data_IF_824596308929
#
_entry.id   IF_824596308929
#
_cell.length_a   1.000
_cell.length_b   1.000
_cell.length_c   1.000
_cell.angle_alpha   90.00
_cell.angle_beta   90.00
_cell.angle_gamma   90.00
#
_symmetry.space_group_name_H-M   'P 1'
#
loop_
_entity.id
_entity.type
_entity.pdbx_description
1 polymer ?
#
# COMPACT_ATOMS: atom_id res chain seq x y z
N UNK A 1 60.35 -8.04 18.84
CA UNK A 1 58.76 -7.73 18.67
C UNK A 1 57.63 -8.40 17.63
N UNK A 2 57.83 -9.80 18.15
CA UNK A 2 57.16 -10.46 17.39
C UNK A 2 55.61 -10.72 17.18
N UNK A 3 54.62 -9.75 16.46
CA UNK A 3 53.50 -10.16 16.38
C UNK A 3 53.16 -11.69 15.74
N UNK A 4 53.05 -12.42 16.85
CA UNK A 4 52.61 -14.32 16.69
C UNK A 4 51.53 -14.06 15.84
N UNK A 5 51.13 -14.55 14.71
CA UNK A 5 49.95 -15.04 13.98
C UNK A 5 49.39 -15.97 14.71
N UNK A 6 48.17 -14.74 15.33
CA UNK A 6 46.92 -15.87 16.02
C UNK A 6 46.56 -17.38 15.06
N UNK A 7 46.92 -18.68 15.25
CA UNK A 7 46.09 -19.69 14.79
C UNK A 7 45.07 -19.50 14.19
N UNK A 8 45.18 -20.19 12.66
CA UNK A 8 43.57 -19.60 12.22
C UNK A 8 42.76 -20.72 12.51
N UNK A 9 42.49 -21.09 12.97
CA UNK A 9 41.21 -22.08 13.89
C UNK A 9 41.31 -21.74 15.00
N UNK A 10 41.95 -21.37 15.67
CA UNK A 10 41.75 -20.20 16.57
C UNK A 10 40.89 -18.77 16.70
N UNK A 11 41.30 -18.18 14.98
CA UNK A 11 40.51 -17.08 14.95
C UNK A 11 39.32 -16.93 14.47
N UNK A 12 39.20 -18.33 13.94
CA UNK A 12 37.89 -19.10 13.24
C UNK A 12 36.60 -19.65 14.20
N UNK A 13 37.23 -19.95 15.51
CA UNK A 13 36.72 -20.22 16.44
C UNK A 13 35.86 -19.05 17.27
N UNK A 14 36.88 -18.06 17.14
CA UNK A 14 36.71 -16.32 17.99
C UNK A 14 35.51 -15.90 17.43
N UNK A 15 35.69 -15.73 15.54
CA UNK A 15 34.67 -15.26 14.77
C UNK A 15 33.79 -15.93 14.80
N UNK A 16 33.28 -17.14 14.60
CA UNK A 16 32.00 -17.93 14.89
C UNK A 16 31.33 -17.55 16.09
N UNK A 17 32.08 -17.59 17.65
CA UNK A 17 31.64 -17.55 18.71
C UNK A 17 31.29 -16.01 18.95
N UNK A 18 31.99 -15.13 18.03
CA UNK A 18 31.60 -13.41 18.13
C UNK A 18 30.41 -13.28 17.42
N UNK A 19 30.44 -14.05 15.87
CA UNK A 19 28.67 -14.26 15.10
C UNK A 19 27.77 -14.97 16.06
N UNK A 20 27.81 -15.81 16.53
CA UNK A 20 27.08 -16.11 17.24
C UNK A 20 26.18 -15.14 18.33
N UNK A 21 27.14 -14.59 19.07
CA UNK A 21 26.77 -13.83 20.47
C UNK A 21 25.59 -12.85 19.41
N UNK A 22 26.01 -11.95 18.57
CA UNK A 22 25.57 -11.11 18.13
C UNK A 22 24.10 -11.81 17.35
N UNK A 23 23.95 -12.48 16.65
CA UNK A 23 23.07 -13.23 16.26
C UNK A 23 22.02 -13.75 17.73
N UNK A 24 22.55 -14.24 18.56
CA UNK A 24 21.79 -14.14 19.55
C UNK A 24 21.04 -13.45 20.32
N UNK A 25 22.02 -11.93 20.65
CA UNK A 25 21.64 -10.42 20.52
C UNK A 25 20.33 -10.09 20.21
N UNK A 26 20.27 -10.30 18.56
CA UNK A 26 19.34 -10.14 17.44
C UNK A 26 17.94 -10.55 18.04
N UNK A 27 18.36 -11.78 18.04
CA UNK A 27 17.12 -12.49 17.94
C UNK A 27 16.26 -12.47 18.78
N UNK A 28 16.53 -12.18 20.41
CA UNK A 28 16.25 -12.04 21.18
C UNK A 28 15.37 -10.64 20.98
N UNK A 29 15.51 -9.98 20.37
CA UNK A 29 15.09 -8.28 20.37
C UNK A 29 14.25 -8.23 19.60
N UNK A 30 14.60 -8.64 18.60
CA UNK A 30 13.97 -8.29 17.11
C UNK A 30 13.93 -9.90 15.71
N UNK A 31 12.71 -9.73 14.94
CA UNK A 31 12.32 -10.91 14.29
C UNK A 31 13.45 -11.02 13.16
N UNK A 32 13.55 -12.27 13.27
CA UNK A 32 14.82 -12.78 11.80
C UNK A 32 14.32 -12.03 10.32
N UNK A 33 15.87 -11.62 9.68
CA UNK A 33 15.26 -11.11 9.03
C UNK A 33 15.16 -11.37 7.78
N UNK A 34 14.47 -11.09 6.45
CA UNK A 34 13.99 -11.89 5.67
C UNK A 34 15.04 -11.67 4.40
N UNK A 35 16.13 -11.62 4.60
CA UNK A 35 17.57 -11.98 3.67
C UNK A 35 17.96 -13.06 4.16
N UNK A 36 18.08 -13.60 5.36
CA UNK A 36 18.39 -15.38 6.16
C UNK A 36 17.44 -16.21 5.55
N UNK A 37 16.13 -16.37 4.56
CA UNK A 37 15.33 -16.94 3.76
C UNK A 37 15.80 -17.13 2.35
N UNK A 38 16.51 -16.41 2.02
CA UNK A 38 16.87 -15.91 0.71
C UNK A 38 18.56 -16.24 0.27
N UNK A 39 19.30 -16.53 1.44
CA UNK A 39 20.45 -16.85 1.27
C UNK A 39 21.39 -17.79 2.04
N UNK A 40 22.13 -18.48 1.55
CA UNK A 40 22.59 -19.36 2.80
C UNK A 40 23.29 -18.59 3.74
N UNK A 41 23.35 -19.25 4.80
CA UNK A 41 23.25 -18.26 6.21
C UNK A 41 24.56 -17.94 6.64
N UNK A 42 25.10 -17.78 6.21
CA UNK A 42 26.86 -17.83 5.94
C UNK A 42 27.41 -16.21 5.93
N UNK A 43 26.78 -15.08 5.75
CA UNK A 43 27.08 -13.83 5.52
C UNK A 43 26.69 -12.64 6.25
N UNK A 44 25.58 -12.96 6.90
CA UNK A 44 24.62 -11.91 7.42
C UNK A 44 25.63 -10.92 8.61
N UNK A 45 25.42 -9.49 8.44
CA UNK A 45 25.83 -8.85 9.21
C UNK A 45 25.25 -8.12 10.58
N UNK A 46 24.87 -9.39 11.64
CA UNK A 46 24.31 -9.44 12.73
C UNK A 46 24.81 -8.16 13.27
N UNK A 47 25.72 -7.91 13.88
CA UNK A 47 26.16 -6.61 14.38
C UNK A 47 25.50 -5.68 14.42
N UNK A 48 26.32 -4.96 12.69
CA UNK A 48 25.78 -3.57 12.09
C UNK A 48 24.28 -3.82 12.18
N UNK A 49 23.53 -4.98 11.85
CA UNK A 49 22.15 -4.89 11.86
C UNK A 49 21.37 -4.41 13.32
N UNK A 50 21.80 -5.12 13.92
CA UNK A 50 21.13 -4.49 15.71
C UNK A 50 21.39 -3.49 16.23
N UNK A 51 22.80 -3.21 15.38
CA UNK A 51 23.13 -1.29 16.09
C UNK A 51 22.27 -0.31 15.24
N UNK A 52 21.91 -0.76 13.86
CA UNK A 52 20.74 0.11 13.01
C UNK A 52 19.78 0.19 13.34
N UNK A 53 19.62 -0.82 14.02
CA UNK A 53 18.02 -0.71 14.22
C UNK A 53 17.99 0.17 15.62
N UNK A 54 18.64 -0.50 16.96
CA UNK A 54 18.87 0.16 17.90
C UNK A 54 19.41 2.23 17.70
N UNK A 55 20.18 2.41 16.90
CA UNK A 55 20.22 3.55 16.58
C UNK A 55 19.00 4.15 16.21
N UNK A 56 18.51 3.61 14.79
CA UNK A 56 16.85 4.39 14.12
C UNK A 56 15.94 4.53 15.79
N UNK A 57 15.81 3.71 16.65
CA UNK A 57 14.78 3.50 17.51
C UNK A 57 15.29 5.39 18.32
N UNK A 58 16.42 5.09 19.02
CA UNK A 58 16.90 6.13 19.87
C UNK A 58 16.85 7.92 19.40
N UNK A 59 17.00 7.77 17.75
CA UNK A 59 16.69 9.08 16.83
C UNK A 59 14.84 9.21 16.84
N UNK A 60 14.28 8.22 16.95
CA UNK A 60 12.70 8.59 17.10
C UNK A 60 12.32 9.40 18.71
N UNK A 61 13.54 8.77 19.27
CA UNK A 61 13.29 9.33 21.10
C UNK A 61 13.45 10.74 21.13
N UNK A 62 14.59 10.81 20.20
CA UNK A 62 15.84 12.34 20.67
C UNK A 62 15.29 13.41 19.50
N UNK A 63 15.27 12.55 18.19
CA UNK A 63 15.93 13.38 17.03
C UNK A 63 16.66 13.03 16.39
N UNK A 64 16.48 13.54 15.26
CA UNK A 64 17.56 13.17 14.09
C UNK A 64 18.55 14.36 13.92
N UNK A 65 19.85 13.80 14.18
CA UNK A 65 21.13 14.34 14.45
C UNK A 65 21.71 15.08 13.06
N UNK A 66 21.09 14.62 11.90
CA UNK A 66 21.73 14.85 10.75
C UNK A 66 20.85 14.32 9.51
N UNK A 67 20.17 14.93 8.65
CA UNK A 67 19.41 14.38 7.31
C UNK A 67 19.51 12.99 6.91
N UNK A 68 21.17 12.96 6.93
CA UNK A 68 21.66 11.22 6.49
C UNK A 68 21.36 9.99 8.17
N UNK A 69 21.34 10.98 9.10
CA UNK A 69 20.76 9.94 10.58
C UNK A 69 18.99 9.50 10.11
N UNK A 70 18.42 10.84 9.48
CA UNK A 70 17.18 10.85 9.24
C UNK A 70 16.84 9.67 8.12
N UNK A 71 17.44 9.77 7.20
CA UNK A 71 17.41 8.86 6.12
C UNK A 71 17.66 7.04 6.96
N UNK A 72 19.26 7.00 7.20
CA UNK A 72 18.96 5.84 8.08
C UNK A 72 17.77 4.91 8.93
N UNK A 73 17.77 5.76 9.60
CA UNK A 73 16.60 5.71 10.47
C UNK A 73 15.32 5.00 10.05
N UNK A 74 14.78 5.98 8.59
CA UNK A 74 14.23 5.24 7.82
C UNK A 74 13.88 4.31 7.31
N UNK A 75 14.81 3.84 6.62
CA UNK A 75 15.36 2.91 5.97
C UNK A 75 15.30 1.58 6.91
N UNK A 76 15.89 1.88 7.69
CA UNK A 76 15.91 0.90 8.79
C UNK A 76 14.42 0.22 9.29
N UNK A 77 13.45 1.02 9.10
CA UNK A 77 12.28 1.17 10.06
C UNK A 77 11.48 0.58 9.11
N UNK A 78 11.49 0.89 7.94
CA UNK A 78 11.23 0.18 6.32
C UNK A 78 11.66 -1.30 6.15
N UNK A 79 12.84 -1.73 6.70
CA UNK A 79 13.67 -3.14 6.63
C UNK A 79 12.45 -3.63 7.58
N UNK A 80 12.36 -3.04 8.85
CA UNK A 80 11.83 -3.75 10.04
C UNK A 80 10.24 -4.14 9.95
N UNK A 81 9.66 -3.59 9.24
CA UNK A 81 8.32 -3.63 8.86
C UNK A 81 8.27 -5.08 7.92
N UNK A 82 9.38 -5.25 6.76
CA UNK A 82 9.07 -6.36 5.90
C UNK A 82 9.60 -7.35 6.65
N UNK A 83 10.90 -7.27 7.41
CA UNK A 83 10.79 -8.31 8.34
C UNK A 83 9.48 -9.02 9.33
N UNK A 84 8.85 -7.94 9.73
CA UNK A 84 7.80 -8.29 10.58
C UNK A 84 6.75 -9.18 9.91
N UNK A 85 6.51 -8.45 8.83
CA UNK A 85 6.04 -9.03 7.69
C UNK A 85 6.12 -10.85 7.10
N UNK A 86 7.03 -10.85 7.08
CA UNK A 86 7.81 -12.57 7.14
C UNK A 86 8.05 -12.91 8.21
N UNK A 87 8.04 -12.58 9.42
CA UNK A 87 7.99 -13.15 10.52
C UNK A 87 6.67 -13.63 11.03
N UNK A 88 5.62 -12.49 11.04
CA UNK A 88 3.83 -12.96 11.12
C UNK A 88 3.63 -13.55 10.52
N UNK A 89 3.53 -14.13 8.68
CA UNK A 89 2.68 -15.32 7.91
C UNK A 89 3.62 -16.57 8.96
N UNK A 90 4.68 -16.63 9.19
CA UNK A 90 5.31 -18.44 9.76
C UNK A 90 4.54 -18.45 11.32
N UNK A 91 5.14 -17.25 12.17
CA UNK A 91 4.38 -17.34 13.31
C UNK A 91 3.34 -17.00 14.20
N UNK A 92 2.62 -16.08 13.28
CA UNK A 92 1.54 -15.08 13.61
C UNK A 92 2.09 -13.91 14.62
N UNK A 93 2.46 -13.74 15.14
CA UNK A 93 3.23 -12.46 15.91
C UNK A 93 4.33 -12.22 15.59
N UNK A 94 5.25 -10.93 15.61
CA UNK A 94 6.29 -9.99 15.37
C UNK A 94 6.52 -9.30 16.79
N UNK A 95 7.55 -9.29 17.19
CA UNK A 95 8.66 -8.61 17.89
C UNK A 95 8.67 -7.35 17.30
N UNK A 96 8.67 -7.14 16.10
CA UNK A 96 9.56 -5.98 15.75
C UNK A 96 8.24 -5.06 15.49
N UNK A 97 7.24 -5.56 15.40
CA UNK A 97 6.00 -4.59 15.59
C UNK A 97 5.56 -3.90 17.07
N UNK A 98 5.71 -5.28 18.03
CA UNK A 98 5.52 -4.80 19.42
C UNK A 98 6.61 -3.91 19.85
N UNK A 99 7.44 -3.75 19.22
CA UNK A 99 8.82 -2.65 19.40
C UNK A 99 8.36 -1.21 18.70
N UNK A 100 7.88 -1.68 17.89
CA UNK A 100 7.46 -0.22 16.89
C UNK A 100 6.25 -0.03 17.31
N UNK A 101 4.77 -0.79 18.16
CA UNK A 101 4.03 -0.14 18.38
C UNK A 101 4.39 0.90 19.93
N UNK A 102 5.28 0.57 20.74
CA UNK A 102 6.17 1.07 22.15
C UNK A 102 6.84 1.92 21.30
N UNK A 103 7.31 2.21 20.49
CA UNK A 103 8.27 3.79 19.36
C UNK A 103 7.21 4.80 19.56
N UNK A 104 5.79 4.14 17.96
CA UNK A 104 5.11 4.71 17.58
C UNK A 104 4.32 6.05 18.74
N UNK A 105 3.96 5.09 19.90
CA UNK A 105 2.55 5.83 20.99
C UNK A 105 4.05 6.32 21.79
N UNK A 106 4.78 6.27 22.14
CA UNK A 106 6.23 7.17 23.55
C UNK A 106 7.06 7.81 22.38
N UNK A 107 7.25 8.16 21.06
CA UNK A 107 8.33 8.88 20.61
C UNK A 107 8.01 10.01 19.94
N UNK A 108 8.40 10.92 19.59
CA UNK A 108 8.76 11.98 19.20
C UNK A 108 8.18 11.47 17.40
N UNK A 109 8.30 10.68 16.91
CA UNK A 109 8.38 9.51 15.55
C UNK A 109 7.05 10.46 14.57
N UNK A 110 5.91 10.55 15.19
CA UNK A 110 4.85 11.00 14.43
C UNK A 110 5.50 12.80 14.42
N UNK A 111 5.58 13.46 14.89
CA UNK A 111 5.99 15.13 14.79
C UNK A 111 7.49 15.12 13.95
N UNK A 112 8.21 14.41 14.24
CA UNK A 112 8.97 14.21 13.04
C UNK A 112 8.87 13.36 11.72
N UNK A 113 8.33 12.95 11.80
CA UNK A 113 7.53 12.36 9.98
C UNK A 113 6.56 12.75 9.60
N UNK A 114 6.23 14.07 10.33
CA UNK A 114 5.39 15.41 9.47
C UNK A 114 6.10 16.48 9.57
N UNK A 115 7.45 16.54 9.93
CA UNK A 115 8.29 17.78 9.74
C UNK A 115 8.97 18.25 8.10
N UNK A 116 8.45 19.28 7.76
CA UNK A 116 8.96 18.96 5.79
C UNK A 116 10.26 18.85 5.91
N UNK A 117 10.79 18.01 4.69
CA UNK A 117 11.85 17.63 4.45
C UNK A 117 12.16 18.22 3.10
N UNK A 118 13.00 19.06 2.50
CA UNK A 118 13.34 19.37 1.16
C UNK A 118 13.98 18.62 0.14
N UNK A 119 14.57 17.04 0.34
CA UNK A 119 15.31 16.06 -0.04
C UNK A 119 13.89 15.00 -0.25
N UNK A 120 14.16 14.70 -2.22
CA UNK A 120 13.11 14.00 -2.56
C UNK A 120 12.83 12.73 -1.68
N UNK A 121 14.56 12.02 -1.51
CA UNK A 121 14.29 10.60 -1.25
C UNK A 121 13.92 10.66 0.20
N UNK A 122 14.14 11.72 1.06
CA UNK A 122 13.22 11.80 2.43
C UNK A 122 12.22 11.49 2.32
N UNK A 123 11.50 12.47 1.05
CA UNK A 123 9.64 12.53 1.15
C UNK A 123 9.56 11.53 0.65
N UNK A 124 10.22 11.01 0.06
CA UNK A 124 9.62 9.15 -0.44
C UNK A 124 9.48 8.29 0.35
N UNK A 125 10.44 8.22 1.14
CA UNK A 125 11.04 7.48 2.41
C UNK A 125 9.72 7.37 3.55
N UNK A 126 9.51 8.65 3.71
CA UNK A 126 8.77 9.16 4.85
C UNK A 126 7.08 9.03 4.00
N UNK A 127 6.57 9.07 2.84
CA UNK A 127 5.36 8.72 2.59
C UNK A 127 5.23 7.30 2.27
N UNK A 128 6.65 6.62 1.95
CA UNK A 128 6.20 4.96 2.06
C UNK A 128 6.14 4.78 4.02
N UNK A 129 6.73 5.17 4.53
CA UNK A 129 6.25 4.72 6.17
C UNK A 129 4.93 5.31 6.62
N UNK A 130 4.85 6.77 6.13
CA UNK A 130 3.12 6.44 6.23
C UNK A 130 2.19 5.61 5.88
N UNK A 131 1.85 5.54 4.22
CA UNK A 131 1.26 4.40 3.25
C UNK A 131 1.50 3.24 4.31
N UNK A 132 2.45 2.92 5.00
CA UNK A 132 2.24 1.42 5.27
C UNK A 132 1.72 1.45 7.31
N UNK A 133 1.55 2.93 7.79
CA UNK A 133 0.88 2.92 9.35
C UNK A 133 -0.53 3.22 8.62
N UNK A 134 -1.03 3.66 7.49
CA UNK A 134 -1.90 3.62 6.98
C UNK A 134 -3.52 4.54 7.95
N UNK A 135 -2.66 6.00 8.28
CA UNK A 135 -3.07 6.77 9.69
C UNK A 135 -4.02 6.06 10.81
N UNK A 136 -3.60 4.63 10.91
CA UNK A 136 -3.53 4.23 12.20
C UNK A 136 -3.28 5.03 13.51
N UNK A 137 -2.28 6.06 13.59
CA UNK A 137 -1.76 6.84 14.76
C UNK A 137 -3.01 7.84 14.89
N UNK A 138 -3.94 8.47 13.92
CA UNK A 138 -4.60 9.59 14.03
C UNK A 138 -6.13 9.38 14.36
N UNK A 139 -5.95 7.69 14.69
CA UNK A 139 -7.82 6.88 15.01
C UNK A 139 -7.78 6.91 16.76
N UNK A 140 -6.79 7.48 17.73
CA UNK A 140 -7.06 7.76 18.69
C UNK A 140 -8.22 8.93 18.40
N UNK A 141 -9.63 8.45 19.37
CA UNK A 141 -11.06 9.01 19.37
C UNK A 141 -10.52 10.47 19.89
N UNK A 142 -11.17 11.39 19.65
CA UNK A 142 -10.98 12.79 20.45
C UNK A 142 -12.16 11.88 21.35
N UNK A 143 -11.00 12.21 22.52
CA UNK A 143 -11.69 11.88 24.26
C UNK A 143 -12.93 13.15 24.31
N UNK A 144 -14.26 12.56 24.40
CA UNK A 144 -15.42 13.51 24.62
C UNK A 144 -15.10 14.54 25.59
N UNK A 145 -13.83 14.52 26.71
CA UNK A 145 -13.83 15.52 27.01
C UNK A 145 -12.47 15.90 26.78
N UNK A 146 -12.00 16.27 25.60
CA UNK A 146 -11.47 17.27 24.97
C UNK A 146 -11.12 17.49 23.53
N UNK A 147 -12.01 18.48 23.10
CA UNK A 147 -11.89 18.59 21.72
C UNK A 147 -10.72 18.93 21.15
N UNK A 148 -9.99 17.97 20.50
CA UNK A 148 -8.43 18.54 19.99
C UNK A 148 -8.65 18.55 18.68
N UNK A 149 -9.79 20.04 18.65
CA UNK A 149 -10.33 20.20 17.43
C UNK A 149 -8.76 20.76 16.38
N UNK A 150 -7.89 20.98 16.89
CA UNK A 150 -6.75 21.03 15.93
C UNK A 150 -5.95 19.80 15.07
N UNK A 151 -6.18 18.83 15.52
CA UNK A 151 -5.87 17.29 15.33
C UNK A 151 -6.99 16.99 14.33
N UNK A 152 -8.38 17.22 14.20
CA UNK A 152 -9.66 17.07 13.51
C UNK A 152 -8.93 17.83 12.24
N UNK A 153 -8.89 19.04 12.80
CA UNK A 153 -8.80 20.40 11.58
C UNK A 153 -7.49 19.61 10.69
N UNK A 154 -6.53 19.73 11.25
CA UNK A 154 -5.72 18.93 10.62
C UNK A 154 -5.33 17.56 9.36
N UNK A 155 -5.89 16.64 9.97
CA UNK A 155 -6.72 15.36 9.37
C UNK A 155 -7.58 16.02 7.94
N UNK A 156 -8.76 16.77 8.24
CA UNK A 156 -9.49 16.96 7.37
C UNK A 156 -8.53 17.91 6.31
N UNK A 157 -7.57 18.76 6.56
CA UNK A 157 -7.29 19.93 5.75
C UNK A 157 -5.82 18.87 4.93
N UNK A 158 -5.56 17.53 5.68
CA UNK A 158 -4.60 16.49 4.79
C UNK A 158 -5.61 15.76 3.52
N UNK A 159 -6.87 15.59 3.71
CA UNK A 159 -7.50 14.83 3.10
C UNK A 159 -7.94 15.50 1.82
N UNK A 160 -8.41 16.68 2.14
CA UNK A 160 -8.28 18.06 0.82
C UNK A 160 -7.29 18.00 -0.11
N UNK A 161 -5.86 18.30 0.29
CA UNK A 161 -4.85 18.04 0.02
C UNK A 161 -4.44 16.90 -1.26
N UNK A 162 -5.04 15.82 -0.42
CA UNK A 162 -4.68 14.11 -1.38
C UNK A 162 -5.76 14.39 -2.14
N UNK A 163 -7.11 14.45 -2.00
CA UNK A 163 -7.92 14.47 -2.66
C UNK A 163 -7.76 15.44 -3.78
N UNK A 164 -7.37 16.13 -3.71
CA UNK A 164 -6.93 17.63 -4.70
C UNK A 164 -5.59 16.52 -5.96
N UNK A 165 -4.56 15.85 -4.85
CA UNK A 165 -3.32 15.35 -5.87
C UNK A 165 -4.00 14.10 -6.81
N UNK A 166 -5.13 13.10 -6.02
CA UNK A 166 -5.72 11.97 -6.19
C UNK A 166 -6.50 12.50 -7.43
N UNK A 167 -7.29 13.47 -7.95
CA UNK A 167 -8.14 13.62 -8.74
C UNK A 167 -7.47 14.78 -9.72
N UNK A 168 -5.97 15.10 -10.25
CA UNK A 168 -5.70 15.70 -10.78
C UNK A 168 -5.51 14.57 -11.82
N UNK A 169 -6.11 14.78 -12.84
CA UNK A 169 -5.72 13.92 -14.23
C UNK A 169 -4.41 13.90 -14.82
N UNK A 170 -3.48 15.19 -14.31
CA UNK A 170 -2.21 15.56 -15.21
C UNK A 170 -1.18 14.42 -14.32
N UNK A 171 -1.54 13.83 -13.30
CA UNK A 171 -0.67 12.66 -12.65
C UNK A 171 -0.74 11.35 -13.35
N UNK A 172 -1.87 11.37 -13.95
CA UNK A 172 -1.93 10.07 -15.05
C UNK A 172 -1.97 9.93 -16.35
N UNK A 173 -0.64 8.88 -16.86
CA UNK A 173 -0.20 9.63 -18.22
C UNK A 173 0.23 8.16 -18.74
N UNK A 174 0.73 8.02 -20.34
CA UNK A 174 0.79 6.84 -20.13
C UNK A 174 2.56 6.62 -19.74
N UNK A 175 3.19 7.39 -19.37
CA UNK A 175 4.74 7.07 -18.40
C UNK A 175 4.47 6.86 -17.01
N UNK A 176 3.29 7.41 -16.48
CA UNK A 176 3.10 6.89 -14.92
C UNK A 176 2.09 5.37 -15.60
N UNK A 177 1.95 5.10 -16.20
CA UNK A 177 0.89 3.89 -17.02
C UNK A 177 -0.39 4.22 -16.17
N UNK A 178 -0.93 5.07 -15.75
CA UNK A 178 -1.59 5.28 -15.28
C UNK A 178 -1.87 5.31 -14.09
N UNK A 179 -1.39 4.90 -13.14
CA UNK A 179 -0.99 4.22 -12.11
C UNK A 179 0.04 5.21 -10.70
N UNK A 180 0.15 4.69 -9.64
CA UNK A 180 1.21 5.40 -8.61
C UNK A 180 2.38 5.39 -8.93
N UNK A 181 2.97 5.31 -10.25
CA UNK A 181 4.06 5.15 -10.72
C UNK A 181 5.49 6.60 -11.11
N UNK A 182 6.45 6.87 -10.92
CA UNK A 182 7.20 7.69 -11.89
C UNK A 182 7.13 7.05 -12.84
N UNK A 183 7.74 8.09 -13.74
CA UNK A 183 8.07 7.78 -15.27
C UNK A 183 9.04 7.27 -15.71
N UNK A 184 10.10 6.63 -14.59
CA UNK A 184 11.27 5.79 -14.83
C UNK A 184 10.80 4.33 -14.13
N UNK A 185 9.21 4.14 -14.44
CA UNK A 185 8.63 3.10 -13.45
C UNK A 185 8.87 2.83 -12.07
N UNK A 186 9.46 3.63 -10.96
CA UNK A 186 10.02 3.48 -10.07
C UNK A 186 8.29 4.20 -8.85
N UNK A 187 8.26 2.81 -7.80
CA UNK A 187 6.85 3.63 -6.98
C UNK A 187 6.97 4.90 -6.36
N UNK A 188 5.59 5.57 -7.20
CA UNK A 188 5.88 6.43 -6.36
C UNK A 188 5.09 7.12 -5.50
N UNK A 189 5.85 7.04 -3.86
CA UNK A 189 5.52 6.98 -2.62
C UNK A 189 4.64 7.70 -2.39
N UNK A 190 4.76 8.97 -2.79
CA UNK A 190 3.91 10.34 -2.39
C UNK A 190 2.71 10.41 -3.05
N UNK A 191 2.41 9.63 -3.75
CA UNK A 191 1.08 9.32 -5.04
C UNK A 191 0.38 8.21 -3.94
N UNK A 192 0.80 7.22 -3.42
CA UNK A 192 0.76 6.45 -2.61
C UNK A 192 0.10 6.47 -1.16
N UNK A 193 0.46 7.68 -0.94
CA UNK A 193 0.23 7.88 0.56
C UNK A 193 -0.44 8.83 0.20
N UNK A 194 -1.03 9.56 -0.46
CA UNK A 194 -2.61 10.29 -0.93
C UNK A 194 -3.48 9.38 -1.43
N UNK A 195 -3.23 8.01 -1.97
CA UNK A 195 -4.50 7.35 -2.06
C UNK A 195 -4.78 6.79 -0.67
N UNK A 196 -3.94 6.48 -0.27
CA UNK A 196 -4.28 5.70 1.57
C UNK A 196 -5.06 6.72 2.61
N UNK A 197 -4.51 7.53 2.23
CA UNK A 197 -5.41 8.85 2.71
C UNK A 197 -6.58 9.37 2.50
N UNK A 198 -6.73 9.12 0.69
CA UNK A 198 -8.32 9.53 0.92
C UNK A 198 -9.36 8.37 1.35
N UNK A 199 -8.91 7.00 0.88
CA UNK A 199 -9.85 5.73 1.04
C UNK A 199 -9.74 5.64 2.64
N UNK A 200 -8.52 5.97 3.37
CA UNK A 200 -8.61 5.62 4.81
C UNK A 200 -9.45 6.27 5.96
N UNK A 201 -9.04 8.12 5.08
CA UNK A 201 -10.34 8.62 5.44
C UNK A 201 -11.56 8.86 5.27
N UNK A 202 -11.83 8.80 4.14
CA UNK A 202 -13.41 8.20 3.43
C UNK A 202 -13.73 7.24 4.67
N UNK A 203 -13.15 6.02 4.91
CA UNK A 203 -13.50 4.76 5.66
C UNK A 203 -13.72 5.51 7.42
N UNK A 204 -12.69 6.20 7.62
CA UNK A 204 -13.36 6.55 9.21
C UNK A 204 -14.86 7.52 9.29
N UNK A 205 -14.78 8.21 8.05
CA UNK A 205 -16.35 9.03 8.42
C UNK A 205 -17.62 8.26 7.83
N UNK A 206 -17.46 6.89 7.66
CA UNK A 206 -18.51 6.41 7.13
C UNK A 206 -19.09 5.70 8.45
N UNK A 207 -20.16 5.72 8.47
CA UNK A 207 -21.59 5.73 9.65
C UNK A 207 -21.54 3.88 10.09
N UNK A 208 -21.25 3.87 11.49
CA UNK A 208 -22.30 2.11 11.58
C UNK A 208 -20.57 0.75 11.36
N UNK A 209 -20.74 -0.39 10.77
CA UNK A 209 -20.16 -1.07 10.79
C UNK A 209 -18.81 -0.72 10.19
N UNK A 210 -18.35 -0.07 9.27
CA UNK A 210 -17.23 0.02 8.43
C UNK A 210 -15.90 0.46 9.60
N UNK A 211 -16.09 0.19 10.39
CA UNK A 211 -14.39 0.42 11.68
C UNK A 211 -14.37 -1.20 11.73
N UNK A 212 -14.99 -2.26 11.66
CA UNK A 212 -14.98 -3.55 11.10
C UNK A 212 -14.30 -4.15 10.26
N UNK A 213 -14.47 -3.12 8.87
CA UNK A 213 -13.92 -3.53 7.41
C UNK A 213 -13.34 -2.74 6.57
N UNK A 214 -12.52 -2.05 7.52
CA UNK A 214 -11.12 -0.88 7.43
C UNK A 214 -9.81 -1.77 6.55
N UNK A 215 -9.11 -1.32 6.20
CA UNK A 215 -7.73 -2.11 5.24
C UNK A 215 -7.31 -2.53 6.89
N UNK A 216 -6.23 -3.17 6.50
CA UNK A 216 -5.45 -3.73 7.55
C UNK A 216 -4.05 -2.87 7.21
N UNK A 217 -3.48 -2.12 8.70
CA UNK A 217 -2.15 -1.73 8.60
C UNK A 217 -0.48 -2.42 8.76
N UNK A 218 0.52 -1.97 8.79
CA UNK A 218 1.83 -2.82 9.14
C UNK A 218 1.40 -3.33 10.52
N UNK A 219 0.75 -2.85 11.00
CA UNK A 219 0.13 -2.85 12.46
C UNK A 219 -0.82 -3.58 12.77
N UNK A 220 -1.31 -4.49 11.86
CA UNK A 220 -2.46 -5.59 11.94
C UNK A 220 -1.78 -6.96 11.56
N UNK A 221 -0.78 -6.94 11.56
CA UNK A 221 0.06 -8.44 11.20
C UNK A 221 -1.21 -9.75 11.88
N UNK A 222 -1.98 -10.43 10.93
CA UNK A 222 -2.47 -11.65 11.63
C UNK A 222 -1.85 -12.62 11.21
N UNK A 223 -1.96 -13.97 10.98
CA UNK A 223 -1.12 -15.19 10.36
C UNK A 223 -1.67 -15.51 9.03
N UNK A 224 -1.75 -14.64 8.23
CA UNK A 224 -2.29 -14.90 6.82
C UNK A 224 -0.93 -15.50 5.70
N UNK A 225 -1.18 -17.14 5.64
CA UNK A 225 -0.61 -18.28 4.96
C UNK A 225 -0.82 -17.81 3.40
N UNK A 226 -0.25 -17.13 2.78
CA UNK A 226 -0.70 -17.85 0.95
C UNK A 226 0.93 -18.30 0.62
N UNK A 227 0.36 -19.08 -0.48
CA UNK A 227 0.84 -20.19 -1.23
C UNK A 227 2.28 -19.69 -2.66
N UNK A 228 1.21 -18.34 -2.76
CA UNK A 228 2.16 -17.72 -3.83
C UNK A 228 2.91 -16.27 -3.29
N UNK A 229 3.70 -16.11 -3.49
CA UNK A 229 4.66 -14.91 -3.23
C UNK A 229 3.71 -13.17 -3.24
N UNK A 230 2.83 -12.89 -4.07
CA UNK A 230 1.78 -12.21 -4.09
C UNK A 230 0.65 -11.82 -3.16
N UNK A 231 0.36 -12.82 -2.60
CA UNK A 231 -0.76 -13.17 -1.62
C UNK A 231 -2.08 -13.22 -2.66
N UNK A 232 -2.37 -13.60 -3.55
CA UNK A 232 -3.64 -13.76 -4.66
C UNK A 232 -3.70 -14.96 -4.03
N UNK A 233 -3.32 -16.18 -3.56
CA UNK A 233 -4.33 -17.82 -3.80
C UNK A 233 -4.86 -17.72 -1.99
N UNK A 234 -5.87 -18.51 -2.04
CA UNK A 234 -6.58 -18.69 -0.84
C UNK A 234 -6.11 -19.77 -0.03
N UNK A 235 -6.58 -19.33 1.47
CA UNK A 235 -6.16 -20.77 2.08
C UNK A 235 -6.84 -21.89 2.04
N UNK A 236 -6.04 -22.82 1.81
CA UNK A 236 -6.71 -24.58 1.58
C UNK A 236 -7.31 -24.95 2.84
N UNK A 237 -8.09 -25.44 2.72
CA UNK A 237 -9.00 -26.08 4.25
C UNK A 237 -8.03 -27.59 4.24
N UNK A 238 -7.95 -27.05 5.66
CA UNK A 238 -7.04 -28.55 6.49
C UNK A 238 -7.54 -29.85 6.29
N UNK A 239 -8.29 -29.88 5.38
CA UNK A 239 -9.16 -31.59 5.51
C UNK A 239 -9.95 -31.59 3.91
N UNK A 240 -9.29 -32.30 3.45
CA UNK A 240 -9.61 -33.38 2.03
C UNK A 240 -8.26 -34.21 1.70
N UNK A 241 -9.13 -35.46 1.61
CA UNK A 241 -7.91 -36.69 1.52
C UNK A 241 -7.77 -36.28 -0.24
N UNK A 242 -6.56 -37.05 -0.35
CA UNK A 242 -6.29 -37.99 -1.46
C UNK A 242 -7.25 -37.50 -2.46
N UNK A 243 -6.02 -37.41 -3.79
CA UNK A 243 -6.38 -38.46 -5.24
C UNK A 243 -7.52 -37.57 -6.00
N UNK A 244 -7.77 -36.36 -6.19
CA UNK A 244 -8.76 -35.34 -7.07
C UNK A 244 -8.09 -34.47 -7.33
N UNK A 245 -7.97 -34.29 -8.84
CA UNK A 245 -7.62 -33.19 -9.51
C UNK A 245 -7.65 -32.16 -8.80
N UNK A 246 -6.17 -30.86 -8.48
CA UNK A 246 -6.41 -30.22 -7.64
C UNK A 246 -7.58 -28.52 -8.08
N UNK A 247 -8.26 -29.03 -7.15
CA UNK A 247 -9.21 -27.35 -7.03
C UNK A 247 -8.29 -26.12 -6.96
N UNK A 248 -7.79 -25.03 -7.87
CA UNK A 248 -7.49 -23.95 -7.37
C UNK A 248 -7.64 -22.76 -6.18
N UNK A 249 -7.27 -22.90 -5.29
CA UNK A 249 -7.86 -21.92 -3.99
C UNK A 249 -8.00 -20.62 -4.45
N UNK A 250 -9.19 -20.25 -4.66
CA UNK A 250 -9.40 -18.82 -5.07
C UNK A 250 -9.62 -18.39 -3.73
N UNK A 251 -8.89 -16.97 -4.21
CA UNK A 251 -8.64 -15.84 -2.63
C UNK A 251 -9.46 -15.02 -2.82
N UNK A 252 -10.55 -14.80 -1.56
CA UNK A 252 -11.27 -13.88 -1.29
C UNK A 252 -10.68 -12.86 -0.89
N UNK A 253 -11.20 -11.41 -1.43
CA UNK A 253 -10.42 -10.20 -1.17
C UNK A 253 -11.94 -9.06 -0.84
N UNK A 254 -11.66 -8.01 -0.26
CA UNK A 254 -12.29 -6.73 -0.20
C UNK A 254 -11.21 -5.57 -0.86
N UNK A 255 -12.58 -4.70 -1.37
CA UNK A 255 -11.86 -3.83 -2.13
C UNK A 255 -13.01 -2.25 -2.11
N UNK A 256 -12.32 -1.42 -1.47
CA UNK A 256 -12.87 -0.07 -1.42
C UNK A 256 -12.28 0.87 -2.99
N UNK A 257 -13.08 1.12 -3.23
CA UNK A 257 -13.19 2.33 -4.35
C UNK A 257 -13.80 3.11 -4.17
N UNK A 258 -13.02 4.65 -4.69
CA UNK A 258 -13.39 6.13 -4.36
C UNK A 258 -13.90 6.59 -5.35
N UNK A 259 -14.90 7.53 -5.78
CA UNK A 259 -14.97 8.18 -6.81
C UNK A 259 -15.44 9.71 -6.66
N UNK A 260 -14.85 10.90 -7.02
CA UNK A 260 -15.78 11.74 -7.46
C UNK A 260 -16.81 11.70 -8.51
N UNK A 261 -18.13 12.50 -8.03
CA UNK A 261 -19.13 12.78 -8.95
C UNK A 261 -18.35 13.48 -10.57
N UNK A 262 -19.14 12.40 -11.54
CA UNK A 262 -18.47 12.87 -12.79
C UNK A 262 -18.67 14.59 -13.52
N UNK A 263 -19.70 14.95 -12.83
CA UNK A 263 -20.07 16.58 -12.77
C UNK A 263 -19.23 17.24 -12.11
N UNK A 264 -18.55 17.41 -10.83
CA UNK A 264 -17.57 17.62 -10.06
C UNK A 264 -16.09 17.77 -10.70
N UNK A 265 -15.99 16.14 -11.37
CA UNK A 265 -14.53 16.12 -12.28
C UNK A 265 -14.21 17.30 -13.10
N UNK A 266 -15.15 16.86 -14.52
CA UNK A 266 -14.95 17.68 -15.49
C UNK A 266 -16.15 18.87 -15.62
N UNK A 267 -16.99 18.78 -14.94
CA UNK A 267 -17.80 19.72 -15.57
C UNK A 267 -18.92 19.77 -16.56
N UNK A 268 -20.40 20.30 -16.47
CA UNK A 268 -20.58 20.14 -17.48
C UNK A 268 -20.22 21.57 -18.86
N UNK A 269 -19.81 21.29 -19.59
CA UNK A 269 -19.76 22.79 -20.37
C UNK A 269 -21.15 23.84 -20.73
N UNK A 270 -20.98 24.42 -20.93
CA UNK A 270 -22.04 25.42 -20.61
C UNK A 270 -21.96 26.15 -22.31
N UNK A 271 -22.44 25.13 -23.38
CA UNK A 271 -23.17 25.44 -24.54
C UNK A 271 -23.95 25.46 -24.83
N UNK A 272 -24.76 25.79 -23.40
CA UNK A 272 -26.40 26.29 -23.78
C UNK A 272 -26.26 27.73 -23.66
N UNK A 273 -27.16 28.45 -24.62
CA UNK A 273 -27.23 29.73 -24.59
C UNK A 273 -28.83 29.56 -23.78
N UNK A 274 -28.47 29.90 -22.44
CA UNK A 274 -30.18 30.06 -22.12
C UNK A 274 -29.73 31.51 -21.03
N UNK A 275 -30.66 32.11 -20.96
CA UNK A 275 -31.00 33.11 -20.32
C UNK A 275 -30.50 33.61 -19.04
N UNK A 276 -30.05 34.82 -18.85
CA UNK A 276 -29.50 35.51 -17.20
C UNK A 276 -29.99 35.24 -15.97
N UNK A 277 -31.27 34.25 -15.40
CA UNK A 277 -31.39 33.65 -14.49
C UNK A 277 -31.47 32.53 -14.39
N UNK A 278 -30.62 32.48 -12.84
CA UNK A 278 -30.03 31.26 -12.55
C UNK A 278 -29.23 30.21 -12.71
N UNK A 279 -27.63 31.03 -12.88
CA UNK A 279 -26.44 30.25 -13.25
C UNK A 279 -25.86 29.23 -12.34
N UNK A 280 -26.62 28.51 -12.39
CA UNK A 280 -26.24 27.01 -11.74
C UNK A 280 -24.75 26.53 -12.03
N UNK A 281 -23.52 27.45 -12.43
CA UNK A 281 -21.83 26.62 -12.49
C UNK A 281 -21.51 25.98 -11.47
N UNK A 282 -21.72 24.51 -11.84
CA UNK A 282 -20.97 23.31 -10.92
C UNK A 282 -19.73 23.71 -11.82
N UNK A 283 -18.63 23.80 -10.54
CA UNK A 283 -17.37 24.12 -11.16
C UNK A 283 -16.61 22.69 -11.11
N UNK A 284 -15.99 22.87 -12.84
CA UNK A 284 -15.31 21.31 -13.13
C UNK A 284 -13.84 21.57 -11.85
N UNK A 285 -13.26 20.44 -11.45
CA UNK A 285 -12.46 20.48 -10.61
C UNK A 285 -10.69 20.55 -11.62
N UNK A 286 -10.87 19.88 -12.45
CA UNK A 286 -9.95 19.73 -13.48
C UNK A 286 -9.53 21.01 -14.11
N UNK A 287 -10.53 22.03 -14.64
CA UNK A 287 -10.72 23.10 -15.86
C UNK A 287 -11.38 24.29 -15.30
N UNK A 288 -11.79 24.50 -13.80
CA UNK A 288 -12.76 25.67 -13.12
C UNK A 288 -11.53 26.38 -13.26
N UNK A 289 -11.51 27.64 -14.00
CA UNK A 289 -10.53 28.90 -13.87
C UNK A 289 -11.59 30.05 -12.84
N UNK A 290 -12.44 29.68 -12.25
CA UNK A 290 -13.37 30.29 -11.21
C UNK A 290 -12.38 30.30 -9.72
N UNK A 291 -12.03 30.98 -9.14
CA UNK A 291 -11.89 30.55 -7.58
C UNK A 291 -10.29 30.74 -7.42
N UNK A 292 -9.43 30.06 -6.70
CA UNK A 292 -8.17 29.96 -6.69
C UNK A 292 -7.73 29.37 -7.83
N UNK A 293 -8.14 28.96 -8.77
CA UNK A 293 -7.75 28.63 -10.17
C UNK A 293 -7.88 26.81 -10.14
N UNK A 294 -8.16 26.06 -11.49
CA UNK A 294 -8.02 24.26 -11.49
C UNK A 294 -7.21 23.76 -9.92
N UNK A 295 -7.96 22.52 -9.82
CA UNK A 295 -7.23 21.95 -9.02
C UNK A 295 -6.74 22.00 -7.82
N UNK A 296 -7.29 23.37 -6.85
CA UNK A 296 -6.97 23.71 -5.41
C UNK A 296 -8.06 23.36 -4.83
N UNK A 297 -7.23 22.96 -3.43
CA UNK A 297 -8.20 21.86 -2.63
C UNK A 297 -9.01 22.25 -1.98
N UNK A 298 -9.47 23.91 -2.13
CA UNK A 298 -10.35 24.76 -1.29
C UNK A 298 -11.87 24.13 -2.56
N UNK A 299 -11.42 23.31 -3.65
CA UNK A 299 -12.66 22.99 -3.96
C UNK A 299 -13.23 21.74 -3.00
N UNK A 300 -12.86 21.16 -2.33
CA UNK A 300 -13.46 19.93 -1.35
C UNK A 300 -14.00 20.70 -0.39
N UNK A 301 -14.51 21.64 -0.08
CA UNK A 301 -14.33 22.97 1.37
C UNK A 301 -16.02 22.54 0.70
N UNK A 302 -17.07 23.05 -0.41
CA UNK A 302 -18.21 23.06 -0.88
C UNK A 302 -18.76 22.03 -0.66
N UNK A 303 -20.18 22.98 0.16
CA UNK A 303 -20.77 21.66 0.61
C UNK A 303 -21.64 20.80 -0.94
N UNK A 304 -21.59 21.25 -1.63
CA UNK A 304 -22.00 20.24 -3.02
C UNK A 304 -21.23 18.87 -3.74
N UNK A 305 -20.26 19.45 -2.79
CA UNK A 305 -19.38 18.61 -3.56
C UNK A 305 -19.66 17.09 -3.10
N UNK A 306 -19.31 15.72 -3.95
CA UNK A 306 -19.51 14.63 -3.91
C UNK A 306 -18.74 13.44 -4.18
N UNK A 307 -18.75 12.75 -3.05
CA UNK A 307 -17.64 11.39 -3.51
C UNK A 307 -18.30 10.27 -2.99
N UNK A 308 -18.10 9.07 -3.77
CA UNK A 308 -18.87 8.11 -3.26
C UNK A 308 -17.80 7.15 -3.24
N UNK A 309 -17.64 6.25 -1.96
CA UNK A 309 -16.75 5.20 -1.48
C UNK A 309 -17.94 3.75 -1.37
N UNK A 310 -17.35 2.90 -2.27
CA UNK A 310 -17.64 1.38 -2.83
C UNK A 310 -17.15 0.23 -1.84
N UNK A 311 -17.83 -0.62 -1.09
CA UNK A 311 -17.09 -1.93 -0.65
C UNK A 311 -17.12 -2.60 -1.92
N UNK A 312 -16.64 -3.58 -2.33
CA UNK A 312 -17.05 -4.28 -3.23
C UNK A 312 -16.13 -5.60 -3.33
N UNK A 313 -16.93 -7.17 -3.48
CA UNK A 313 -15.77 -8.14 -2.80
C UNK A 313 -15.61 -8.73 -4.31
N UNK A 314 -14.20 -9.32 -4.16
CA UNK A 314 -13.45 -9.59 -5.64
C UNK A 314 -12.66 -10.97 -5.30
N UNK A 315 -13.26 -11.82 -6.26
CA UNK A 315 -12.38 -13.24 -6.28
C UNK A 315 -11.65 -13.68 -6.89
N UNK A 316 -10.56 -14.22 -6.62
CA UNK A 316 -9.18 -14.40 -8.07
C UNK A 316 -8.74 -16.09 -7.59
N UNK A 317 -8.31 -16.60 -8.74
CA UNK A 317 -8.00 -17.67 -9.19
C UNK A 317 -6.15 -17.41 -9.45
N UNK A 318 -5.34 -18.12 -9.34
CA UNK A 318 -4.20 -17.94 -10.07
C UNK A 318 -4.09 -18.93 -11.61
N UNK A 319 -3.97 -18.45 -12.70
CA UNK A 319 -3.96 -19.57 -13.98
C UNK A 319 -2.70 -19.00 -14.82
N UNK A 320 -2.85 -20.03 -15.72
CA UNK A 320 -1.60 -19.46 -16.61
C UNK A 320 -1.86 -18.26 -17.92
N UNK A 321 -0.60 -18.01 -18.34
CA UNK A 321 -0.86 -16.51 -19.19
C UNK A 321 -1.92 -16.62 -20.24
N UNK A 322 -1.65 -17.74 -20.91
CA UNK A 322 -2.71 -18.41 -21.83
C UNK A 322 -4.17 -18.03 -21.53
N UNK A 323 -4.61 -18.12 -20.29
CA UNK A 323 -5.76 -17.88 -19.99
C UNK A 323 -6.52 -16.99 -20.02
N UNK A 324 -5.28 -15.58 -20.29
CA UNK A 324 -6.18 -13.99 -20.18
C UNK A 324 -6.09 -13.69 -21.47
N UNK A 325 -7.15 -13.01 -21.71
CA UNK A 325 -7.98 -12.72 -23.03
C UNK A 325 -7.46 -11.09 -23.43
N UNK A 326 -8.03 -10.84 -22.15
CA UNK A 326 -7.65 -8.90 -22.71
C UNK A 326 -6.14 -8.57 -22.13
N UNK A 327 -5.66 -8.78 -21.49
CA UNK A 327 -4.64 -8.74 -20.43
C UNK A 327 -3.37 -8.68 -21.31
N UNK A 328 -2.62 -7.36 -21.24
CA UNK A 328 -1.07 -7.68 -21.36
C UNK A 328 -0.31 -7.04 -20.93
N UNK A 329 0.57 -8.41 -20.46
CA UNK A 329 1.47 -8.02 -19.76
C UNK A 329 2.47 -6.79 -20.22
N UNK A 330 2.68 -5.52 -19.56
CA UNK A 330 3.90 -4.62 -19.80
C UNK A 330 5.08 -5.94 -20.41
N UNK A 331 5.80 -5.52 -21.32
CA UNK A 331 6.85 -6.52 -21.64
C UNK A 331 7.76 -6.40 -20.22
N UNK A 332 8.58 -7.54 -20.22
CA UNK A 332 9.27 -7.99 -18.96
C UNK A 332 10.47 -7.22 -19.43
N UNK A 333 11.03 -6.36 -18.71
CA UNK A 333 12.55 -5.58 -18.91
C UNK A 333 13.43 -6.84 -18.12
N UNK A 334 14.46 -7.29 -19.07
CA UNK A 334 15.11 -8.44 -18.56
C UNK A 334 15.93 -7.81 -16.93
N UNK A 335 15.23 -8.64 -15.81
CA UNK A 335 16.20 -7.68 -14.44
C UNK A 335 18.21 -8.28 -14.56
N UNK A 336 18.50 -7.29 -14.19
CA UNK A 336 20.02 -7.40 -14.16
C UNK A 336 19.84 -7.76 -12.53
N UNK A 337 20.26 -9.28 -12.24
CA UNK A 337 20.76 -9.80 -11.24
C UNK A 337 19.76 -9.57 -9.79
N UNK A 338 18.99 -10.62 -9.50
CA UNK A 338 19.26 -11.16 -8.39
C UNK A 338 19.48 -12.85 -8.76
N UNK A 339 19.69 -14.02 -8.12
CA UNK A 339 19.72 -14.45 -8.72
C UNK A 339 18.84 -15.63 -7.06
N UNK A 340 17.93 -14.62 -6.78
CA UNK A 340 17.41 -15.51 -5.16
C UNK A 340 16.13 -16.09 -4.94
N UNK A 341 15.24 -15.38 -6.54
CA UNK A 341 13.62 -16.09 -6.26
C UNK A 341 13.62 -15.95 -7.47
N UNK A 342 12.94 -16.91 -7.90
CA UNK A 342 11.85 -16.91 -9.30
C UNK A 342 10.74 -16.48 -9.03
N UNK A 343 10.87 -15.03 -9.21
CA UNK A 343 9.35 -14.00 -9.19
C UNK A 343 8.47 -14.13 -10.77
N UNK A 344 8.74 -15.31 -11.41
CA UNK A 344 7.89 -15.18 -12.72
C UNK A 344 6.59 -14.56 -12.34
N UNK A 345 5.64 -13.62 -13.54
CA UNK A 345 4.14 -12.76 -13.32
C UNK A 345 3.60 -13.85 -12.99
N UNK A 346 2.39 -13.42 -12.04
CA UNK A 346 1.46 -14.40 -11.36
C UNK A 346 0.27 -13.79 -12.16
N UNK A 347 -0.06 -14.86 -13.04
CA UNK A 347 -1.66 -14.38 -13.72
C UNK A 347 -2.38 -15.11 -12.62
N UNK A 348 -4.07 -13.76 -12.97
CA UNK A 348 -5.14 -14.61 -12.52
C UNK A 348 -6.40 -14.38 -13.04
N UNK A 349 -7.68 -14.85 -13.10
CA UNK A 349 -8.84 -14.31 -13.37
C UNK A 349 -9.69 -14.40 -11.88
N UNK A 350 -10.80 -13.84 -12.28
CA UNK A 350 -12.01 -13.47 -11.10
C UNK A 350 -13.31 -13.24 -11.05
N UNK A 351 -13.57 -12.89 -10.20
CA UNK A 351 -14.86 -11.63 -10.59
C UNK A 351 -14.68 -10.72 -9.22
N UNK A 352 -15.16 -9.39 -9.45
CA UNK A 352 -15.56 -8.24 -8.49
C UNK A 352 -17.20 -8.37 -8.53
N UNK A 353 -17.98 -7.96 -7.51
CA UNK A 353 -19.05 -7.49 -7.37
C UNK A 353 -19.58 -6.59 -6.23
N UNK A 354 -20.06 -5.98 -6.85
CA UNK A 354 -20.63 -4.91 -6.13
C UNK A 354 -22.23 -4.80 -4.94
N UNK A 355 -22.09 -3.85 -4.54
CA UNK A 355 -23.67 -3.63 -3.74
C UNK A 355 -24.46 -3.99 -4.60
N UNK A 356 -24.74 -3.59 -5.84
CA UNK A 356 -26.18 -3.49 -6.67
C UNK A 356 -25.94 -4.88 -7.10
N UNK A 357 -25.62 -5.87 -7.24
CA UNK A 357 -25.20 -7.22 -7.51
C UNK A 357 -24.84 -7.34 -9.30
N UNK A 358 -24.37 -6.52 -9.72
CA UNK A 358 -23.33 -6.23 -10.69
C UNK A 358 -22.49 -6.82 -10.78
N UNK A 359 -22.46 -7.96 -11.38
CA UNK A 359 -20.98 -8.71 -11.14
C UNK A 359 -19.96 -8.14 -12.50
N UNK A 360 -18.68 -8.51 -12.07
CA UNK A 360 -17.91 -8.04 -13.68
C UNK A 360 -16.95 -9.29 -13.67
N UNK A 361 -16.31 -9.45 -14.98
CA UNK A 361 -15.59 -11.14 -14.88
C UNK A 361 -14.04 -9.63 -14.82
N UNK A 362 -13.27 -10.73 -13.95
CA UNK A 362 -11.91 -9.80 -13.71
C UNK A 362 -10.78 -10.80 -14.23
N UNK A 363 -9.41 -10.14 -15.08
CA UNK A 363 -8.38 -10.67 -15.92
C UNK A 363 -7.24 -10.01 -14.73
N UNK A 364 -6.18 -10.39 -14.62
CA UNK A 364 -5.40 -9.49 -14.23
C UNK A 364 -4.01 -10.48 -13.72
N UNK A 365 -2.84 -9.70 -13.25
CA UNK A 365 -1.46 -9.69 -13.17
C UNK A 365 -0.31 -9.15 -12.24
N UNK A 366 0.38 -9.82 -11.76
CA UNK A 366 1.34 -9.20 -10.67
C UNK A 366 2.37 -9.46 -11.08
N UNK A 367 3.43 -8.16 -11.36
CA UNK A 367 4.83 -8.46 -11.51
C UNK A 367 4.94 -7.91 -10.87
N UNK A 368 6.77 -8.44 -10.35
CA UNK A 368 7.64 -7.66 -9.49
C UNK A 368 8.20 -6.65 -10.22
N UNK A 369 8.51 -5.60 -9.05
CA UNK A 369 9.37 -4.14 -10.12
C UNK A 369 10.49 -4.24 -9.63
N UNK A 370 11.67 -3.33 -10.33
CA UNK A 370 13.27 -3.60 -10.33
C UNK A 370 13.44 -2.74 -8.79
N UNK A 371 12.26 -2.06 -8.08
CA UNK A 371 12.27 -1.92 -6.67
C UNK A 371 11.87 -3.05 -5.88
N UNK A 372 11.76 -3.96 -6.44
CA UNK A 372 11.38 -5.24 -5.63
C UNK A 372 9.68 -5.12 -4.67
N UNK A 373 8.87 -4.24 -5.36
CA UNK A 373 7.62 -4.12 -4.75
C UNK A 373 7.07 -4.17 -5.69
N UNK A 374 5.47 -5.58 -5.56
CA UNK A 374 4.91 -6.11 -6.42
C UNK A 374 3.73 -5.52 -7.10
N UNK A 375 3.81 -5.10 -8.40
CA UNK A 375 2.82 -4.51 -9.09
C UNK A 375 1.78 -5.09 -9.68
N UNK A 376 0.30 -4.44 -9.30
CA UNK A 376 -0.68 -5.54 -9.61
C UNK A 376 -1.47 -4.28 -10.82
N UNK A 377 -1.86 -5.30 -12.15
CA UNK A 377 -2.68 -4.95 -12.89
C UNK A 377 -3.68 -5.48 -12.92
N UNK A 378 -5.09 -5.10 -13.12
CA UNK A 378 -6.16 -6.09 -13.45
C UNK A 378 -7.34 -4.97 -13.79
N UNK A 379 -8.35 -5.64 -14.55
CA UNK A 379 -9.18 -5.02 -15.60
C UNK A 379 -10.77 -5.59 -14.75
N UNK A 380 -11.68 -4.82 -14.97
CA UNK A 380 -13.07 -5.12 -14.86
C UNK A 380 -13.86 -5.44 -15.95
N UNK A 381 -14.16 -6.59 -16.14
CA UNK A 381 -15.04 -6.97 -17.84
C UNK A 381 -16.27 -7.24 -17.74
N UNK A 382 -16.70 -6.33 -18.41
CA UNK A 382 -18.57 -6.14 -18.60
C UNK A 382 -19.00 -6.63 -19.83
N UNK A 383 -19.55 -7.88 -19.92
CA UNK A 383 -20.33 -8.17 -21.42
C UNK A 383 -19.09 -8.44 -22.73
N UNK A 384 -18.46 -9.00 -21.62
CA UNK A 384 -16.78 -9.49 -22.85
C UNK A 384 -16.19 -8.00 -23.07
N UNK A 385 -16.04 -7.02 -22.23
CA UNK A 385 -15.58 -5.69 -22.84
C UNK A 385 -14.68 -5.46 -21.77
N UNK A 386 -13.77 -5.09 -22.01
CA UNK A 386 -12.83 -4.73 -20.77
C UNK A 386 -13.33 -3.34 -20.58
N UNK A 387 -13.71 -2.49 -19.30
CA UNK A 387 -14.55 -1.42 -19.34
C UNK A 387 -13.37 -0.74 -18.28
N UNK A 388 -12.83 -1.19 -17.45
CA UNK A 388 -12.59 -0.61 -16.42
C UNK A 388 -10.44 -1.57 -16.00
N UNK A 389 -9.85 -0.44 -15.40
CA UNK A 389 -8.51 -0.63 -15.80
C UNK A 389 -8.42 -0.12 -14.42
N UNK A 390 -7.00 -0.89 -13.63
CA UNK A 390 -6.84 -0.69 -11.97
C UNK A 390 -5.65 -0.92 -11.85
N UNK A 391 -4.83 -0.19 -11.46
CA UNK A 391 -3.03 -0.31 -11.73
C UNK A 391 -2.94 -0.04 -10.05
N UNK A 392 -1.94 -0.82 -9.50
CA UNK A 392 -1.57 -0.45 -8.12
C UNK A 392 -0.13 -1.13 -7.69
N UNK A 393 -0.23 -0.71 -6.16
CA UNK A 393 1.40 -1.44 -5.58
C UNK A 393 0.70 -2.17 -4.16
N UNK A 394 1.58 -3.28 -3.96
CA UNK A 394 0.93 -4.06 -2.74
C UNK A 394 2.16 -2.97 -1.60
N UNK A 395 1.63 -2.85 -0.37
CA UNK A 395 2.41 -2.28 0.60
C UNK A 395 2.79 -3.62 1.29
N UNK A 396 4.06 -3.25 2.16
CA UNK A 396 4.80 -3.84 2.80
C UNK A 396 5.10 -5.23 2.04
N UNK A 397 5.45 -5.19 0.48
CA UNK A 397 6.46 -6.37 -0.45
C UNK A 397 5.35 -7.56 -0.21
N UNK A 398 6.28 -8.63 -0.84
CA UNK A 398 5.75 -9.47 -1.03
C UNK A 398 4.65 -10.64 0.22
N UNK A 399 3.19 -10.67 -0.11
CA UNK A 399 2.78 -11.78 0.68
C UNK A 399 2.65 -11.00 1.94
N UNK A 400 2.18 -9.36 1.85
CA UNK A 400 1.70 -8.70 2.98
C UNK A 400 0.30 -8.80 3.20
N UNK A 401 0.05 -8.58 4.19
CA UNK A 401 -1.43 -8.48 4.44
C UNK A 401 -2.41 -7.12 3.90
N UNK A 402 -1.41 -5.74 4.65
CA UNK A 402 -2.10 -4.82 3.65
C UNK A 402 -2.27 -4.04 2.60
N UNK A 403 -2.35 -5.45 2.27
CA UNK A 403 -2.91 -5.40 0.29
C UNK A 403 -2.04 -4.50 -0.85
N UNK A 404 -3.23 -4.13 -1.88
CA UNK A 404 -2.78 -3.08 -3.25
C UNK A 404 -3.35 -2.03 -2.80
N UNK A 405 -3.02 -0.60 -2.99
CA UNK A 405 -3.22 0.69 -2.92
C UNK A 405 -2.93 0.76 -4.47
N UNK A 406 -3.78 1.43 -5.10
CA UNK A 406 -3.79 1.95 -6.49
C UNK A 406 -4.76 3.09 -6.80
N UNK A 407 -4.98 3.22 -8.23
CA UNK A 407 -5.98 4.01 -8.86
C UNK A 407 -6.63 2.88 -10.17
N UNK A 408 -7.88 3.19 -10.42
CA UNK A 408 -8.47 2.80 -11.31
C UNK A 408 -8.96 4.04 -12.02
N UNK A 409 -9.25 3.92 -13.35
CA UNK A 409 -9.92 4.29 -14.24
C UNK A 409 -10.71 3.53 -15.33
N UNK A 410 -10.76 3.82 -16.58
CA UNK A 410 -11.29 3.14 -17.81
C UNK A 410 -10.16 2.53 -18.52
N UNK A 411 -10.62 1.40 -19.60
CA UNK A 411 -9.51 1.26 -19.99
C UNK A 411 -9.13 1.70 -20.75
N UNK A 412 -9.44 2.14 -21.72
CA UNK A 412 -9.06 3.43 -22.95
C UNK A 412 -8.30 4.74 -22.52
N UNK A 413 -8.46 4.81 -21.17
CA UNK A 413 -7.13 6.19 -21.19
C UNK A 413 -7.72 7.36 -21.38
N UNK A 414 -8.92 7.46 -21.61
CA UNK A 414 -8.84 8.74 -22.83
C UNK A 414 -8.88 9.87 -21.85
N UNK A 415 -8.72 11.49 -22.14
CA UNK A 415 -8.50 12.57 -21.12
C UNK A 415 -10.07 12.76 -20.35
N UNK A 416 -10.54 12.19 -20.22
CA UNK A 416 -11.61 12.94 -20.21
C UNK A 416 -12.23 11.31 -18.93
N UNK A 417 -11.49 10.55 -18.89
CA UNK A 417 -11.91 9.37 -17.76
C UNK A 417 -11.84 9.80 -16.65
N UNK A 418 -12.76 9.07 -15.88
CA UNK A 418 -13.25 9.04 -14.36
C UNK A 418 -11.69 8.67 -13.75
N UNK A 419 -11.25 8.52 -12.72
CA UNK A 419 -10.54 8.82 -11.88
C UNK A 419 -10.77 8.45 -10.53
N UNK A 420 -9.95 7.29 -9.80
CA UNK A 420 -10.19 7.05 -8.31
C UNK A 420 -9.50 6.13 -7.82
N UNK A 421 -8.97 6.22 -6.36
CA UNK A 421 -8.55 5.54 -5.73
C UNK A 421 -8.86 3.95 -5.20
N UNK A 422 -8.02 3.29 -4.91
CA UNK A 422 -8.80 1.78 -4.67
C UNK A 422 -7.85 1.72 -3.34
N UNK A 423 -8.33 0.33 -2.57
CA UNK A 423 -7.97 -0.55 -1.79
C UNK A 423 -8.31 -1.67 -1.51
N UNK A 424 -7.56 -2.70 -2.13
CA UNK A 424 -7.67 -3.73 -2.32
C UNK A 424 -7.22 -4.82 -0.99
N UNK A 425 -7.49 -5.77 0.21
CA UNK A 425 -7.11 -6.36 0.42
C UNK A 425 -7.46 -7.90 1.00
N UNK A 426 -6.91 -8.89 1.50
CA UNK A 426 -7.20 -10.23 1.50
C UNK A 426 -8.03 -10.66 2.87
N UNK A 427 -9.24 -11.28 2.32
CA UNK A 427 -10.22 -11.59 3.91
C UNK A 427 -10.00 -12.83 3.71
N UNK A 428 -10.46 -13.51 4.99
CA UNK A 428 -11.14 -14.97 4.97
C UNK A 428 -11.83 -15.57 4.60
N UNK A 429 -12.51 -16.79 3.78
CA UNK A 429 -13.43 -16.86 3.18
C UNK A 429 -14.28 -16.83 3.67
N UNK A 430 -14.41 -16.82 4.70
CA UNK A 430 -15.70 -17.01 5.73
C UNK A 430 -16.49 -15.32 6.17
N UNK A 431 -15.94 -14.45 5.45
CA UNK A 431 -15.84 -12.91 5.93
C UNK A 431 -17.19 -12.49 5.53
N UNK A 432 -17.78 -11.67 6.71
CA UNK A 432 -18.86 -11.71 6.28
C UNK A 432 -19.29 -10.97 5.01
N UNK A 433 -20.26 -10.98 3.82
CA UNK A 433 -20.95 -10.68 2.65
C UNK A 433 -21.26 -8.97 2.95
N UNK A 434 -21.31 -8.52 3.95
CA UNK A 434 -22.26 -7.44 3.82
C UNK A 434 -21.16 -5.88 3.28
N UNK A 435 -21.53 -6.23 2.05
CA UNK A 435 -21.27 -4.75 0.71
C UNK A 435 -21.65 -3.59 1.08
N UNK A 436 -21.51 -2.47 1.05
CA UNK A 436 -21.84 -1.34 1.78
C UNK A 436 -21.53 -0.36 0.62
N UNK A 437 -22.46 0.72 0.52
CA UNK A 437 -22.28 1.79 -0.68
C UNK A 437 -22.89 3.11 0.06
N UNK A 438 -21.86 4.02 -0.14
CA UNK A 438 -21.93 5.58 0.60
C UNK A 438 -21.84 6.46 -0.77
N UNK A 439 -22.45 7.35 -0.29
CA UNK A 439 -22.51 8.26 -1.60
C UNK A 439 -22.61 9.94 -0.80
#
# INVERSE_FOLDING_TARGET
>A
MMITTLPTELLQHFLSFYSYLWRHLYLNAFDPPVAIYAHSQTDYHWKSQLIARVKAFSIFFHGPLSAEHRRSALRTILALVEDSIAAASRTGASENISGLKKVLFKSNLLSNLYSASDSPEDVQLTSQLKSYLALVVTNNKPDVTTPDNQSLLAVLAKRDISRAYVYDLRNYTAKTRWGPFMPDGSVNWVHVEHLVNVVALNVRELPGAWPKTRPPSCLDLSRRRSHDWAGVEGRRPSFYLSNTIRPFTQGTWRRYVCFMDYRDLFGMSPFVHVSQDLLTLRQAFNFTEMADGPRHPKFFKDPRFREATRLIEVKTSIVPIEQLRFLRLPEAQPCPSSAALDRSPLCFIGSSKGVNGNEAAMEGAVIEGEDGVPRWYFMSIYDNTPQWSSCGVQLGGSGSPMGVVGVWTTNNHEDDDPVGPFWLWKVDDNSPTHLMEYT
#
